data_IF_670047980232
#
_entry.id   IF_670047980232
#
_cell.length_a   1.000
_cell.length_b   1.000
_cell.length_c   1.000
_cell.angle_alpha   90.00
_cell.angle_beta   90.00
_cell.angle_gamma   90.00
#
_symmetry.space_group_name_H-M   'P 1'
#
loop_
_entity.id
_entity.type
_entity.pdbx_description
1 polymer ?
#
# COMPACT_ATOMS: atom_id res chain seq x y z
N UNK A 1 11.12 1.89 -49.49
CA UNK A 1 12.16 2.00 -48.54
C UNK A 1 11.98 3.18 -47.56
N UNK A 2 11.24 4.61 -47.78
CA UNK A 2 10.93 5.57 -46.99
C UNK A 2 10.16 4.69 -45.95
N UNK A 3 9.24 3.97 -46.16
CA UNK A 3 7.74 3.47 -45.49
C UNK A 3 8.38 2.19 -44.85
N UNK A 4 9.53 1.59 -44.87
CA UNK A 4 9.77 1.02 -43.96
C UNK A 4 11.23 1.72 -42.82
N UNK A 5 12.09 2.69 -43.56
CA UNK A 5 12.39 3.37 -42.07
C UNK A 5 11.19 3.92 -41.04
N UNK A 6 10.38 4.66 -41.75
CA UNK A 6 9.23 4.99 -41.24
C UNK A 6 8.84 3.79 -40.30
N UNK A 7 8.32 2.75 -40.74
CA UNK A 7 7.94 1.40 -39.28
C UNK A 7 9.54 1.18 -38.53
N UNK A 8 10.74 1.33 -38.86
CA UNK A 8 11.58 0.69 -37.99
C UNK A 8 12.02 1.93 -37.09
N UNK A 9 11.41 3.12 -37.43
CA UNK A 9 11.52 4.27 -36.40
C UNK A 9 10.49 3.90 -35.36
N UNK A 10 9.21 3.77 -35.49
CA UNK A 10 8.01 3.78 -34.83
C UNK A 10 8.09 2.18 -33.82
N UNK A 11 8.77 1.28 -34.56
CA UNK A 11 9.46 0.40 -33.55
C UNK A 11 10.63 0.27 -32.67
N UNK A 12 11.28 1.58 -33.35
CA UNK A 12 12.34 1.98 -32.13
C UNK A 12 11.56 2.86 -30.96
N UNK A 13 10.77 3.63 -31.32
CA UNK A 13 10.19 4.39 -30.56
C UNK A 13 9.40 3.76 -29.20
N UNK A 14 8.65 2.88 -29.93
CA UNK A 14 7.63 1.82 -29.31
C UNK A 14 8.67 1.40 -27.88
N UNK A 15 9.46 0.70 -28.58
CA UNK A 15 10.65 -0.57 -27.74
C UNK A 15 11.66 0.44 -26.49
N UNK A 16 11.34 1.93 -26.70
CA UNK A 16 11.45 2.70 -25.57
C UNK A 16 11.13 3.32 -24.58
N UNK A 17 9.43 3.72 -25.60
CA UNK A 17 8.54 3.46 -24.68
C UNK A 17 8.08 2.60 -23.55
N UNK A 18 8.46 1.33 -23.76
CA UNK A 18 8.21 0.44 -23.44
C UNK A 18 9.09 -0.17 -22.20
N UNK A 19 10.34 0.50 -22.74
CA UNK A 19 11.34 -0.25 -21.44
C UNK A 19 11.37 1.23 -20.29
N UNK A 20 10.59 2.47 -21.03
CA UNK A 20 10.91 3.30 -20.11
C UNK A 20 9.49 2.84 -18.78
N UNK A 21 8.34 2.47 -19.33
CA UNK A 21 7.21 1.90 -18.95
C UNK A 21 7.72 0.78 -17.58
N UNK A 22 8.74 -0.08 -17.71
CA UNK A 22 8.98 -1.13 -17.55
C UNK A 22 9.78 -0.51 -16.06
N UNK A 23 10.74 0.54 -16.34
CA UNK A 23 11.78 1.11 -15.35
C UNK A 23 10.76 1.33 -14.60
N UNK A 24 9.92 2.51 -14.75
CA UNK A 24 8.86 3.48 -13.80
C UNK A 24 8.15 2.04 -12.84
N UNK A 25 7.98 1.52 -13.76
CA UNK A 25 6.50 0.04 -13.18
C UNK A 25 7.49 -0.61 -11.97
N UNK A 26 9.08 -1.23 -12.11
CA UNK A 26 9.63 -1.44 -11.63
C UNK A 26 9.82 -0.65 -9.85
N UNK A 27 9.89 0.15 -10.06
CA UNK A 27 9.85 1.25 -8.74
C UNK A 27 8.68 1.55 -7.98
N UNK A 28 7.32 1.72 -9.05
CA UNK A 28 6.38 1.51 -8.35
C UNK A 28 6.07 0.34 -7.81
N UNK A 29 6.26 -0.84 -8.08
CA UNK A 29 6.26 -2.72 -7.60
C UNK A 29 6.91 -2.78 -6.22
N UNK A 30 8.33 -2.23 -6.32
CA UNK A 30 8.96 -2.07 -5.29
C UNK A 30 8.41 -1.16 -3.77
N UNK A 31 7.99 0.15 -4.12
CA UNK A 31 6.89 1.03 -3.45
C UNK A 31 5.86 0.20 -3.12
N UNK A 32 5.15 -0.65 -3.76
CA UNK A 32 3.97 -0.99 -3.20
C UNK A 32 4.28 -2.40 -2.25
N UNK A 33 4.96 -3.14 -2.70
CA UNK A 33 5.59 -4.14 -1.96
C UNK A 33 6.28 -4.36 -0.73
N UNK A 34 6.67 -2.99 -0.28
CA UNK A 34 7.19 -2.40 0.87
C UNK A 34 5.84 -1.35 1.44
N UNK A 35 5.01 -0.74 1.29
CA UNK A 35 3.77 -0.58 1.75
C UNK A 35 2.39 -1.59 2.18
N UNK A 36 2.77 -2.84 1.29
CA UNK A 36 1.88 -4.14 1.77
C UNK A 36 2.37 -4.81 2.37
N UNK A 37 3.95 -4.69 2.85
CA UNK A 37 4.46 -5.50 3.50
C UNK A 37 4.22 -5.71 4.93
N UNK A 38 4.54 -6.86 5.59
CA UNK A 38 3.80 -6.51 6.83
C UNK A 38 5.11 -5.90 8.04
N UNK A 39 6.16 -5.92 7.42
CA UNK A 39 7.13 -5.15 7.99
C UNK A 39 6.46 -3.78 8.57
N UNK A 40 6.16 -2.80 7.43
CA UNK A 40 5.56 -1.75 8.15
C UNK A 40 4.39 -1.34 8.57
N UNK A 41 3.26 -2.16 8.77
CA UNK A 41 2.32 -2.95 9.53
C UNK A 41 3.09 -3.01 10.91
N UNK A 42 3.78 -3.97 11.32
CA UNK A 42 4.13 -4.17 12.55
C UNK A 42 4.94 -2.74 13.37
N UNK A 43 5.72 -2.12 12.27
CA UNK A 43 6.47 -1.09 12.45
C UNK A 43 5.42 -0.04 13.02
N UNK A 44 4.52 0.33 12.47
CA UNK A 44 3.62 0.90 12.38
C UNK A 44 2.42 0.63 14.10
N UNK A 45 2.67 -0.01 14.15
CA UNK A 45 1.83 -0.70 15.37
C UNK A 45 2.78 -0.24 16.62
N UNK A 46 3.52 -1.10 16.77
CA UNK A 46 4.82 -0.63 17.53
C UNK A 46 4.94 0.30 18.03
N UNK A 47 5.13 1.60 17.15
CA UNK A 47 5.15 3.19 17.18
C UNK A 47 3.72 3.29 17.63
N UNK A 48 2.43 3.26 17.47
CA UNK A 48 1.42 3.91 18.29
C UNK A 48 1.20 3.11 19.24
N UNK A 49 1.82 1.61 19.77
CA UNK A 49 1.49 1.25 20.46
C UNK A 49 2.62 1.97 21.91
N UNK A 50 3.64 2.25 21.74
CA UNK A 50 4.89 2.92 21.98
C UNK A 50 4.87 4.63 22.64
N UNK A 51 3.50 5.40 21.47
CA UNK A 51 2.89 6.42 21.95
C UNK A 51 1.93 6.20 22.80
N UNK A 52 1.09 5.79 22.77
CA UNK A 52 -0.13 5.77 23.86
C UNK A 52 0.52 5.58 24.65
N UNK A 53 1.39 4.05 25.00
CA UNK A 53 1.85 4.09 26.31
C UNK A 53 2.55 5.18 27.27
N UNK A 54 3.23 5.69 26.54
CA UNK A 54 4.01 7.03 26.84
C UNK A 54 2.88 7.88 26.92
N UNK A 55 1.63 8.28 26.58
CA UNK A 55 1.33 9.08 26.70
C UNK A 55 0.25 8.75 28.45
N UNK A 56 -0.11 7.13 28.40
CA UNK A 56 -0.84 7.35 29.42
C UNK A 56 0.15 6.81 30.61
N UNK A 57 1.12 6.63 30.38
CA UNK A 57 1.96 6.84 31.95
C UNK A 57 2.29 8.48 32.27
N UNK A 58 2.14 9.44 31.44
CA UNK A 58 2.07 10.47 31.38
C UNK A 58 0.93 11.28 32.51
N UNK A 59 0.02 10.73 31.58
CA UNK A 59 -1.16 11.02 32.50
C UNK A 59 -1.86 10.04 33.48
N UNK A 60 -0.84 9.29 33.97
CA UNK A 60 -0.93 8.66 35.37
C UNK A 60 -2.25 7.57 35.63
N UNK A 61 -2.82 6.85 33.92
CA UNK A 61 -4.10 6.30 33.82
C UNK A 61 -3.72 5.07 34.46
N UNK A 62 -4.86 4.50 34.48
CA UNK A 62 -4.93 2.94 35.53
C UNK A 62 -4.32 2.31 33.83
N UNK A 63 -3.72 0.88 34.38
CA UNK A 63 -3.81 -0.21 33.50
C UNK A 63 -3.34 0.16 31.82
N UNK A 64 -2.18 1.61 31.62
CA UNK A 64 -1.65 2.04 30.76
C UNK A 64 -1.12 0.91 29.54
N UNK A 65 -0.94 -0.10 30.02
CA UNK A 65 -0.04 -1.33 29.09
C UNK A 65 -1.03 -2.21 28.57
N UNK A 66 -1.85 -2.34 29.68
CA UNK A 66 -3.74 -2.90 28.69
C UNK A 66 -4.47 -1.98 27.75
N UNK A 67 -4.70 -0.63 28.00
CA UNK A 67 -5.29 0.27 27.53
C UNK A 67 -4.95 0.80 26.51
N UNK A 68 -3.39 0.61 26.15
CA UNK A 68 -3.00 0.67 24.78
C UNK A 68 -2.78 -0.51 24.08
N UNK A 69 -2.90 -1.56 23.86
CA UNK A 69 -3.29 -2.26 23.41
C UNK A 69 -4.47 -2.32 22.86
N UNK A 70 -5.49 -1.21 23.04
CA UNK A 70 -6.59 -0.75 22.23
C UNK A 70 -6.20 -0.66 21.02
N UNK A 71 -5.97 0.85 21.03
CA UNK A 71 -5.20 1.43 19.44
C UNK A 71 -4.85 0.78 18.95
N UNK A 72 -3.42 -0.20 19.20
CA UNK A 72 -2.79 -0.89 18.60
C UNK A 72 -3.09 -2.25 17.77
N UNK A 73 -4.35 -2.80 18.40
CA UNK A 73 -5.72 -3.96 17.84
C UNK A 73 -6.20 -3.20 16.58
N UNK A 74 -6.85 -2.00 16.90
CA UNK A 74 -7.47 -1.83 15.94
C UNK A 74 -7.28 -0.79 14.69
N UNK A 75 -5.87 -0.43 14.93
CA UNK A 75 -5.01 -0.33 13.46
C UNK A 75 -5.08 -1.77 13.34
N UNK A 76 -3.99 -2.70 13.67
CA UNK A 76 -4.09 -3.91 12.67
C UNK A 76 -5.16 -4.88 12.63
N UNK A 77 -6.29 -4.60 12.84
CA UNK A 77 -7.80 -4.86 12.65
C UNK A 77 -8.33 -3.96 11.03
N UNK A 78 -7.86 -2.85 11.25
CA UNK A 78 -8.30 -1.81 10.04
C UNK A 78 -7.28 -2.53 8.86
N UNK A 79 -6.07 -2.16 9.07
CA UNK A 79 -5.24 -2.37 8.12
C UNK A 79 -5.52 -3.87 7.29
N UNK A 80 -5.95 -5.19 8.00
CA UNK A 80 -6.51 -6.31 7.71
C UNK A 80 -7.80 -6.37 6.97
N UNK A 81 -8.87 -6.18 8.02
CA UNK A 81 -10.46 -6.02 6.97
C UNK A 81 -10.78 -5.14 5.78
N UNK A 82 -9.76 -3.76 5.81
CA UNK A 82 -10.14 -2.94 5.14
C UNK A 82 -9.78 -3.44 3.34
N UNK A 83 -8.64 -4.60 2.93
CA UNK A 83 -8.89 -5.09 1.44
C UNK A 83 -9.73 -5.61 1.09
N UNK A 84 -10.31 -6.60 2.44
CA UNK A 84 -11.37 -7.04 2.33
C UNK A 84 -12.99 -6.80 1.50
N UNK A 85 -13.06 -4.89 2.38
CA UNK A 85 -14.47 -4.52 2.56
C UNK A 85 -13.80 -4.39 1.15
N UNK A 86 -12.85 -3.44 0.19
CA UNK A 86 -12.77 -3.11 -1.04
C UNK A 86 -12.59 -4.10 -1.91
N UNK A 87 -12.54 -5.23 -2.11
CA UNK A 87 -13.37 -6.74 -2.90
C UNK A 87 -14.59 -6.69 -2.99
N UNK A 88 -14.85 -6.60 -1.63
CA UNK A 88 -16.29 -6.73 -1.80
C UNK A 88 -16.89 -5.64 -2.47
N UNK A 89 -17.05 -4.07 -2.41
CA UNK A 89 -17.08 -3.08 -2.98
C UNK A 89 -16.90 -2.95 -4.74
N UNK A 90 -15.81 -3.71 -5.09
CA UNK A 90 -15.11 -4.09 -6.65
C UNK A 90 -16.16 -4.60 -7.44
N UNK A 91 -16.57 -5.62 -6.65
CA UNK A 91 -17.14 -6.70 -7.07
C UNK A 91 -18.66 -6.49 -7.01
N UNK A 92 -19.52 -5.08 -6.37
CA UNK A 92 -20.52 -4.79 -6.65
C UNK A 92 -20.49 -3.62 -7.86
N UNK A 93 -19.29 -3.06 -7.95
CA UNK A 93 -19.38 -1.81 -8.98
C UNK A 93 -19.26 -1.79 -10.05
N UNK A 94 -18.48 -3.49 -11.01
CA UNK A 94 -18.18 -3.94 -11.85
C UNK A 94 -19.83 -4.23 -12.16
N UNK A 95 -20.74 -5.01 -11.33
CA UNK A 95 -22.25 -5.55 -11.89
C UNK A 95 -23.29 -4.46 -12.11
N UNK A 96 -22.41 -3.23 -11.88
CA UNK A 96 -23.65 -2.32 -12.37
C UNK A 96 -22.74 -1.32 -13.55
N UNK A 97 -22.00 -1.97 -14.41
CA UNK A 97 -21.22 -1.08 -15.37
C UNK A 97 -21.61 -2.60 -16.79
N UNK A 98 -22.32 -3.64 -16.24
CA UNK A 98 -22.92 -5.04 -17.23
C UNK A 98 -24.42 -4.87 -17.63
#
# INVERSE_FOLDING_TARGET
MASTQQQQTRLRLLEQDIAHIKERNTRVELDKAWETSGLRRLMVTAMTYLVVVSFFLAAKLPTPYLSSLVPAAAYLLSTTSLPWFKRVWLDRQQQKHK
#
